data_IF_520037086846
#
_entry.id   IF_520037086846
#
_cell.length_a   1.000
_cell.length_b   1.000
_cell.length_c   1.000
_cell.angle_alpha   90.00
_cell.angle_beta   90.00
_cell.angle_gamma   90.00
#
_symmetry.space_group_name_H-M   'P 1'
#
loop_
_entity.id
_entity.type
_entity.pdbx_description
1 polymer ?
#
# COMPACT_ATOMS: atom_id res chain seq x y z
N UNK A 1 -14.70 -25.45 7.50
CA UNK A 1 -12.96 -24.60 8.26
C UNK A 1 -12.66 -23.95 6.96
N UNK A 2 -11.90 -24.87 5.85
CA UNK A 2 -11.03 -24.94 4.48
C UNK A 2 -11.21 -23.26 4.35
N UNK A 3 -12.87 -23.15 4.28
CA UNK A 3 -13.14 -21.93 3.44
C UNK A 3 -12.22 -20.13 3.69
N UNK A 4 -11.80 -20.55 5.26
CA UNK A 4 -11.27 -19.29 5.90
C UNK A 4 -9.61 -19.09 5.71
N UNK A 5 -9.27 -19.89 5.54
CA UNK A 5 -8.05 -20.16 5.21
C UNK A 5 -7.82 -19.36 4.11
N UNK A 6 -8.43 -19.82 2.86
CA UNK A 6 -8.22 -19.79 1.65
C UNK A 6 -8.94 -17.72 1.23
N UNK A 7 -9.68 -17.65 1.86
CA UNK A 7 -10.20 -15.82 2.03
C UNK A 7 -9.28 -15.37 2.61
N UNK A 8 -8.78 -15.60 3.33
CA UNK A 8 -7.29 -14.74 4.49
C UNK A 8 -6.42 -14.75 3.76
N UNK A 9 -5.65 -15.84 2.91
CA UNK A 9 -4.78 -15.88 2.46
C UNK A 9 -4.80 -15.04 0.98
N UNK A 10 -5.73 -15.06 0.56
CA UNK A 10 -5.98 -14.01 -1.32
C UNK A 10 -5.98 -12.91 -0.52
N UNK A 11 -6.94 -12.43 0.23
CA UNK A 11 -6.96 -10.75 1.15
C UNK A 11 -5.64 -10.06 1.37
N UNK A 12 -4.60 -11.15 1.62
CA UNK A 12 -3.10 -10.79 2.32
C UNK A 12 -2.46 -10.76 0.98
N UNK A 13 -2.87 -11.47 -0.19
CA UNK A 13 -1.36 -11.69 -1.28
C UNK A 13 -2.47 -10.09 -2.27
N UNK A 14 -3.86 -10.03 -2.19
CA UNK A 14 -4.05 -8.76 -2.80
C UNK A 14 -3.57 -7.49 -2.16
N UNK A 15 -3.87 -7.63 -1.08
CA UNK A 15 -3.26 -6.40 0.07
C UNK A 15 -1.83 -6.09 -0.47
N UNK A 16 -0.96 -6.86 0.02
CA UNK A 16 0.47 -6.89 -0.67
C UNK A 16 0.88 -6.41 -2.53
N UNK A 17 0.14 -6.94 -3.60
CA UNK A 17 -0.13 -7.00 -4.83
C UNK A 17 -0.73 -4.80 -4.91
N UNK A 18 -1.43 -4.99 -4.15
CA UNK A 18 -2.41 -3.09 -3.65
C UNK A 18 -1.21 -2.45 -3.65
N UNK A 19 -0.98 -2.88 -2.17
CA UNK A 19 0.57 -1.72 -1.54
C UNK A 19 1.74 -1.73 -2.74
N UNK A 20 1.73 -2.84 -3.45
CA UNK A 20 3.18 -2.71 -4.42
C UNK A 20 3.09 -1.91 -5.31
N UNK A 21 2.03 -1.79 -6.10
CA UNK A 21 1.40 -1.20 -7.09
C UNK A 21 0.78 0.34 -6.64
N UNK A 22 0.44 0.42 -5.75
CA UNK A 22 0.37 1.93 -4.56
C UNK A 22 2.03 2.88 -4.59
N UNK A 23 2.99 2.10 -4.04
CA UNK A 23 4.20 2.68 -3.95
C UNK A 23 4.65 2.52 -5.30
N UNK A 24 4.58 1.75 -6.13
CA UNK A 24 5.25 2.00 -7.75
C UNK A 24 4.56 2.94 -8.72
N UNK A 25 3.34 3.61 -8.02
CA UNK A 25 2.38 4.79 -8.46
C UNK A 25 2.87 5.55 -7.58
N UNK A 26 3.37 6.20 -6.59
CA UNK A 26 3.91 7.39 -5.85
C UNK A 26 5.04 7.35 -6.36
N UNK A 27 6.42 6.64 -6.74
CA UNK A 27 7.68 6.88 -7.52
C UNK A 27 7.27 7.32 -8.56
N UNK A 28 5.94 6.89 -9.60
CA UNK A 28 6.01 7.48 -10.71
C UNK A 28 5.20 8.58 -10.92
N UNK A 29 4.66 9.40 -9.84
CA UNK A 29 3.94 10.50 -9.53
C UNK A 29 5.50 11.63 -9.69
N UNK A 30 6.29 11.07 -9.20
CA UNK A 30 7.52 12.45 -9.40
C UNK A 30 7.50 12.71 -10.53
N UNK A 31 7.32 12.14 -11.38
CA UNK A 31 7.47 12.28 -12.82
C UNK A 31 5.75 12.77 -13.58
N UNK A 32 6.04 13.97 -14.22
CA UNK A 32 4.40 14.14 -14.91
C UNK A 32 3.96 12.95 -15.85
N UNK A 33 3.61 11.73 -15.63
CA UNK A 33 3.51 10.95 -16.23
C UNK A 33 2.30 10.21 -16.04
N UNK A 34 1.06 10.65 -16.89
CA UNK A 34 -0.54 9.35 -17.03
C UNK A 34 -0.74 8.46 -16.43
N UNK A 35 0.82 7.32 -16.35
CA UNK A 35 0.68 6.27 -15.50
C UNK A 35 0.30 6.42 -13.94
N UNK A 36 0.81 7.27 -13.17
CA UNK A 36 1.00 7.24 -11.72
C UNK A 36 -1.22 7.59 -11.21
N UNK A 37 -1.88 8.15 -12.15
CA UNK A 37 -3.27 8.60 -12.03
C UNK A 37 -3.60 6.96 -12.51
N UNK A 38 -3.15 6.36 -12.79
CA UNK A 38 -4.17 5.08 -14.19
C UNK A 38 -3.47 3.48 -12.44
N UNK A 39 -2.90 4.08 -12.04
CA UNK A 39 -2.42 2.69 -11.25
C UNK A 39 -2.88 3.07 -9.95
N UNK A 40 -2.92 4.52 -9.72
CA UNK A 40 -3.95 4.72 -8.77
C UNK A 40 -5.14 4.64 -8.15
N UNK A 41 -5.78 5.09 -9.62
CA UNK A 41 -7.08 4.62 -9.24
C UNK A 41 -7.58 2.90 -9.91
N UNK A 42 -6.65 2.25 -9.62
CA UNK A 42 -6.41 0.51 -10.13
C UNK A 42 -6.14 -0.01 -8.58
N UNK A 43 -5.38 0.61 -7.70
CA UNK A 43 -4.77 0.61 -6.28
C UNK A 43 -5.96 0.39 -5.58
N UNK A 44 -6.96 1.68 -5.98
CA UNK A 44 -7.60 2.12 -4.75
C UNK A 44 -9.01 0.73 -4.56
N UNK A 45 -9.49 0.20 -5.74
CA UNK A 45 -10.11 -1.13 -5.10
C UNK A 45 -9.54 -2.19 -4.91
N UNK A 46 -8.05 -2.50 -5.10
CA UNK A 46 -7.66 -3.56 -4.78
C UNK A 46 -7.46 -3.36 -3.39
N UNK A 47 -7.09 -1.96 -2.41
CA UNK A 47 -6.64 -1.01 -0.97
C UNK A 47 -8.18 -1.67 -0.12
N UNK A 48 -9.49 -1.30 -0.70
CA UNK A 48 -10.60 -1.09 -0.51
C UNK A 48 -10.97 -2.78 -0.21
N UNK A 49 -10.80 -3.66 -1.39
CA UNK A 49 -11.21 -5.11 -1.19
C UNK A 49 -10.08 -5.66 -0.50
N UNK A 50 -8.93 -5.54 0.01
CA UNK A 50 -7.92 -5.94 0.81
C UNK A 50 -8.43 -6.18 2.14
N UNK A 51 -8.75 -4.25 2.24
CA UNK A 51 -9.58 -4.21 3.62
C UNK A 51 -10.85 -5.31 4.06
N UNK A 52 -11.57 -4.76 2.87
CA UNK A 52 -12.84 -5.99 3.30
C UNK A 52 -12.40 -7.60 3.27
N UNK A 53 -11.61 -8.07 3.06
CA UNK A 53 -11.59 -9.66 2.74
C UNK A 53 -10.53 -10.06 4.41
N UNK A 54 -9.98 -8.55 5.43
CA UNK A 54 -9.36 -8.49 6.95
C UNK A 54 -8.42 -8.54 6.65
N UNK A 55 -7.63 -7.80 5.36
CA UNK A 55 -6.71 -7.53 5.72
C UNK A 55 -6.19 -6.12 5.72
N UNK A 56 -6.90 -5.22 6.77
CA UNK A 56 -7.61 -3.94 7.24
C UNK A 56 -5.77 -3.12 7.09
N UNK A 57 -4.75 -3.53 8.02
CA UNK A 57 -3.28 -3.07 7.88
C UNK A 57 -2.38 -3.03 6.45
N UNK A 58 -3.12 -3.65 5.54
CA UNK A 58 -2.15 -3.92 3.97
C UNK A 58 -3.41 -2.58 3.36
N UNK A 59 -4.86 -2.65 3.81
CA UNK A 59 -5.61 -2.01 2.91
C UNK A 59 -5.16 -0.20 3.72
N UNK A 60 -5.27 -0.43 4.74
CA UNK A 60 -4.69 1.93 5.15
C UNK A 60 -3.51 1.55 4.74
N UNK A 61 -2.06 0.98 4.28
CA UNK A 61 -0.86 0.85 4.20
C UNK A 61 -1.17 1.48 2.31
N UNK A 62 -2.04 0.86 1.67
CA UNK A 62 -2.16 0.54 0.32
C UNK A 62 -2.78 2.52 0.16
N UNK A 63 -3.73 2.86 1.42
CA UNK A 63 -4.53 4.20 1.30
C UNK A 63 -3.40 5.03 1.26
N UNK A 64 -2.36 4.95 2.52
CA UNK A 64 -1.14 6.09 2.38
C UNK A 64 -0.56 6.50 1.63
N UNK A 65 0.13 5.34 0.58
CA UNK A 65 0.62 5.43 -0.58
C UNK A 65 -0.63 6.12 -1.89
N UNK A 66 -1.40 5.96 -2.21
CA UNK A 66 -2.59 6.53 -2.87
C UNK A 66 -2.72 8.17 -2.58
N UNK A 67 -2.80 8.55 -0.99
CA UNK A 67 -2.84 9.90 -0.89
C UNK A 67 -1.65 10.74 -0.97
N UNK A 68 -0.06 9.66 -0.78
CA UNK A 68 1.07 10.29 -1.13
C UNK A 68 1.38 10.64 -2.51
N UNK A 69 0.84 9.56 -3.92
CA UNK A 69 0.64 9.83 -4.76
C UNK A 69 0.14 10.84 -5.49
N UNK A 70 -1.10 11.05 -4.76
CA UNK A 70 -1.93 12.19 -4.91
C UNK A 70 -1.01 13.84 -4.90
N UNK A 71 -0.75 13.57 -3.77
CA UNK A 71 0.11 14.91 -2.55
C UNK A 71 1.21 15.02 -3.50
N UNK A 72 2.52 14.26 -4.33
CA UNK A 72 3.01 14.48 -4.85
C UNK A 72 3.06 14.70 -6.02
N UNK A 73 2.43 14.33 -6.81
CA UNK A 73 1.55 15.31 -8.33
C UNK A 73 2.37 16.49 -8.71
N UNK A 74 2.90 16.28 -9.79
CA UNK A 74 4.06 17.85 -9.87
C UNK A 74 2.87 19.03 -9.91
N UNK A 75 1.64 18.68 -10.36
CA UNK A 75 1.28 20.13 -10.86
C UNK A 75 0.33 20.76 -9.93
N UNK A 76 0.33 19.92 -8.28
CA UNK A 76 -0.74 20.50 -7.58
C UNK A 76 0.67 20.61 -6.21
N UNK A 77 1.46 19.85 -6.05
CA UNK A 77 2.41 20.50 -5.12
C UNK A 77 3.25 21.88 -4.93
N UNK A 78 3.10 22.59 -4.34
CA UNK A 78 3.77 24.02 -3.94
C UNK A 78 4.97 23.32 -3.25
N UNK A 79 6.39 24.15 -3.58
CA UNK A 79 7.61 23.58 -3.44
C UNK A 79 7.63 23.56 -1.84
N UNK A 80 7.08 24.02 -0.89
CA UNK A 80 7.55 23.75 0.45
C UNK A 80 6.82 22.33 0.98
N UNK A 81 5.95 22.18 0.21
CA UNK A 81 5.16 20.31 0.45
C UNK A 81 5.64 19.78 -0.20
N UNK A 82 6.84 19.94 -1.04
CA UNK A 82 8.01 18.71 -1.20
C UNK A 82 8.95 18.36 -0.20
N UNK A 83 9.16 19.28 0.85
CA UNK A 83 9.97 18.41 1.95
C UNK A 83 9.01 17.39 2.48
N UNK A 84 7.82 17.37 3.02
CA UNK A 84 7.06 16.57 3.65
C UNK A 84 6.66 15.44 2.77
N UNK A 85 6.53 15.34 1.14
CA UNK A 85 6.82 14.39 0.48
C UNK A 85 7.94 13.64 0.62
N UNK A 86 9.11 14.45 0.38
CA UNK A 86 10.51 13.39 0.48
C UNK A 86 10.14 12.73 2.15
N UNK A 87 10.12 13.66 3.20
CA UNK A 87 10.10 12.51 4.29
C UNK A 87 9.18 11.30 4.53
N UNK A 88 8.09 11.33 4.10
CA UNK A 88 7.16 10.38 3.84
C UNK A 88 7.03 9.13 2.82
N UNK A 89 7.99 9.45 1.62
CA UNK A 89 8.63 8.31 1.38
C UNK A 89 9.19 7.41 1.86
N UNK A 90 10.05 7.85 2.90
CA UNK A 90 10.90 6.52 3.46
C UNK A 90 10.35 5.65 4.94
N UNK A 91 9.31 6.86 5.39
CA UNK A 91 8.23 6.65 6.42
C UNK A 91 7.56 5.31 6.15
N UNK A 92 6.99 5.64 4.64
CA UNK A 92 6.08 4.48 3.74
C UNK A 92 7.24 3.29 4.01
N UNK A 93 8.29 3.37 3.56
CA UNK A 93 9.01 2.49 3.18
C UNK A 93 9.16 1.46 4.71
N UNK A 94 9.47 2.63 5.84
CA UNK A 94 9.82 1.69 7.12
C UNK A 94 8.11 0.70 7.52
N UNK A 95 6.90 1.51 7.53
CA UNK A 95 5.85 0.86 7.77
C UNK A 95 5.63 -0.01 7.01
N UNK A 96 6.03 -0.11 5.56
CA UNK A 96 5.51 -1.14 5.09
C UNK A 96 6.87 -2.43 5.15
N UNK A 97 7.90 -2.36 5.55
CA UNK A 97 8.70 -3.01 6.10
C UNK A 97 8.27 -3.88 7.34
N UNK A 98 7.95 -2.64 8.52
CA UNK A 98 7.22 -3.48 9.98
C UNK A 98 6.43 -4.49 10.03
N UNK A 99 4.97 -3.56 8.84
CA UNK A 99 4.12 -4.59 8.17
C UNK A 99 4.71 -5.68 7.62
N UNK A 100 5.12 -6.18 6.72
CA UNK A 100 5.86 -7.35 6.66
C UNK A 100 6.74 -8.61 7.70
N UNK A 101 7.25 -7.76 8.36
CA UNK A 101 7.70 -8.45 9.63
C UNK A 101 6.86 -8.90 10.67
N UNK A 102 6.18 -8.16 11.21
CA UNK A 102 5.05 -7.91 11.68
C UNK A 102 4.58 -9.65 11.25
N UNK A 103 3.82 -9.49 10.28
CA UNK A 103 3.28 -10.85 9.37
C UNK A 103 3.67 -11.76 9.54
N UNK A 104 5.17 -12.01 9.03
CA UNK A 104 5.98 -12.79 8.95
C UNK A 104 6.32 -13.37 10.20
N UNK A 105 6.50 -13.22 11.17
CA UNK A 105 6.29 -12.93 12.96
C UNK A 105 4.65 -13.93 13.46
N UNK A 106 3.70 -13.47 13.14
CA UNK A 106 2.44 -13.94 13.40
C UNK A 106 2.18 -15.20 12.45
N UNK A 107 2.65 -15.41 11.00
CA UNK A 107 2.69 -16.69 10.60
C UNK A 107 3.14 -17.94 11.39
N UNK A 108 4.66 -17.47 11.68
CA UNK A 108 4.99 -18.54 11.93
C UNK A 108 4.72 -18.98 13.95
N UNK A 109 4.15 -18.24 14.34
CA UNK A 109 3.32 -18.49 15.45
C UNK A 109 2.26 -19.58 15.03
N UNK A 110 1.44 -19.59 14.38
CA UNK A 110 0.23 -20.48 13.86
C UNK A 110 0.80 -21.95 13.43
N UNK A 111 1.98 -22.14 12.65
CA UNK A 111 2.30 -23.42 12.65
C UNK A 111 3.00 -24.22 13.40
N UNK A 112 2.82 -23.51 14.62
CA UNK A 112 3.57 -24.77 15.92
C UNK A 112 2.11 -24.61 17.00
N UNK A 113 1.14 -24.77 16.69
CA UNK A 113 0.18 -24.94 16.86
C UNK A 113 -0.89 -26.44 16.31
#
# INVERSE_FOLDING_TARGET
MMASNARKRFGLWLGWVAAALAAVSALLSIAPFTPAIVLTALTLPGAVAATWLGARRLGVFGFYWIVLAFIAFPTITPSWLEVYVVIAYPLGLVLGVALYLHYRKSSASTERE
#
